data_IF_205561047657
#
_entry.id   IF_205561047657
#
_cell.length_a   1.000
_cell.length_b   1.000
_cell.length_c   1.000
_cell.angle_alpha   90.00
_cell.angle_beta   90.00
_cell.angle_gamma   90.00
#
_symmetry.space_group_name_H-M   'P 1'
#
loop_
_entity.id
_entity.type
_entity.pdbx_description
1 polymer ?
#
# COMPACT_ATOMS: atom_id res chain seq x y z
N UNK A 1 37.74 -47.99 1.39
CA UNK A 1 37.11 -47.24 0.16
C UNK A 1 35.87 -47.15 1.27
N UNK A 2 35.51 -45.76 1.40
CA UNK A 2 34.12 -45.40 2.25
C UNK A 2 33.24 -44.57 0.48
N UNK A 3 32.56 -45.80 -0.19
CA UNK A 3 31.40 -45.36 -0.79
C UNK A 3 30.09 -44.80 -0.36
N UNK A 4 29.97 -44.27 0.99
CA UNK A 4 28.91 -44.21 1.44
C UNK A 4 28.49 -42.48 1.61
N UNK A 5 29.64 -41.68 1.04
CA UNK A 5 29.70 -40.19 1.34
C UNK A 5 29.19 -39.57 0.23
N UNK A 6 28.78 -39.54 -1.27
CA UNK A 6 28.63 -39.27 -2.39
C UNK A 6 27.04 -39.41 -2.04
N UNK A 7 26.04 -39.98 -1.81
CA UNK A 7 24.81 -39.87 -1.79
C UNK A 7 23.79 -38.70 -0.73
N UNK A 8 24.73 -38.60 0.38
CA UNK A 8 24.59 -37.53 1.34
C UNK A 8 24.96 -36.04 0.96
N UNK A 9 25.62 -35.95 0.39
CA UNK A 9 26.00 -34.68 -0.02
C UNK A 9 25.02 -34.05 -1.60
N UNK A 10 24.95 -35.20 -2.61
CA UNK A 10 23.67 -34.54 -3.61
C UNK A 10 22.01 -34.50 -2.95
N UNK A 11 22.34 -35.22 -1.96
CA UNK A 11 20.82 -34.91 -1.56
C UNK A 11 20.60 -33.54 -0.24
N UNK A 12 21.69 -33.87 0.58
CA UNK A 12 22.37 -32.09 0.89
C UNK A 12 22.48 -30.89 0.03
N UNK A 13 22.56 -30.69 -1.28
CA UNK A 13 22.78 -30.02 -2.04
C UNK A 13 21.50 -29.56 -2.67
N UNK A 14 20.63 -30.66 -2.92
CA UNK A 14 19.37 -30.66 -3.29
C UNK A 14 18.29 -29.69 -2.69
N UNK A 15 18.54 -30.34 -0.91
CA UNK A 15 17.21 -29.30 -0.15
C UNK A 15 18.26 -28.48 -0.14
N UNK A 16 19.45 -27.88 0.09
CA UNK A 16 19.71 -26.51 0.19
C UNK A 16 19.51 -25.69 -0.98
N UNK A 17 19.36 -25.70 -2.01
CA UNK A 17 18.83 -25.54 -3.28
C UNK A 17 17.78 -24.81 -3.61
N UNK A 18 16.52 -26.18 -3.26
CA UNK A 18 14.95 -26.37 -2.86
C UNK A 18 14.69 -25.07 -2.07
N UNK A 19 15.39 -24.89 -0.58
CA UNK A 19 15.67 -24.08 0.26
C UNK A 19 15.76 -22.35 -0.23
N UNK A 20 16.73 -22.40 -0.45
CA UNK A 20 17.44 -21.07 -1.48
C UNK A 20 16.33 -20.50 -2.26
N UNK A 21 15.87 -21.32 -3.31
CA UNK A 21 14.35 -20.97 -4.27
C UNK A 21 13.55 -20.76 -3.70
N UNK A 22 12.95 -21.25 -2.37
CA UNK A 22 11.83 -21.13 -1.86
C UNK A 22 12.14 -19.71 -1.39
N UNK A 23 13.04 -19.12 -0.74
CA UNK A 23 13.39 -17.79 -0.04
C UNK A 23 13.82 -17.01 -1.42
N UNK A 24 14.02 -17.19 -1.67
CA UNK A 24 14.14 -16.32 -3.08
C UNK A 24 12.93 -15.76 -3.94
N UNK A 25 11.81 -17.10 -4.41
CA UNK A 25 10.72 -16.66 -4.37
C UNK A 25 9.69 -15.87 -3.36
N UNK A 26 9.95 -16.60 -2.31
CA UNK A 26 9.14 -14.95 -1.31
C UNK A 26 9.42 -13.93 -1.18
N UNK A 27 10.91 -13.50 -1.35
CA UNK A 27 11.54 -12.36 -0.95
C UNK A 27 11.26 -11.48 -3.04
N UNK A 28 10.60 -12.47 -3.75
CA UNK A 28 9.87 -11.62 -4.76
C UNK A 28 8.87 -11.02 -4.77
N UNK A 29 8.15 -12.13 -4.07
CA UNK A 29 6.51 -11.77 -3.85
C UNK A 29 6.68 -10.84 -2.94
N UNK A 30 7.58 -10.53 -2.10
CA UNK A 30 7.55 -9.28 -1.22
C UNK A 30 7.65 -8.01 -1.99
N UNK A 31 8.71 -7.88 -2.67
CA UNK A 31 8.94 -7.10 -3.49
C UNK A 31 7.99 -6.48 -4.50
N UNK A 32 7.14 -7.95 -4.57
CA UNK A 32 5.80 -7.23 -5.70
C UNK A 32 5.00 -6.92 -4.83
N UNK A 33 4.42 -7.22 -4.37
CA UNK A 33 3.67 -6.58 -3.51
C UNK A 33 4.02 -5.42 -2.59
N UNK A 34 5.24 -4.72 -2.39
CA UNK A 34 5.33 -3.29 -1.81
C UNK A 34 5.29 -2.72 -3.13
N UNK A 35 5.58 -2.91 -4.42
CA UNK A 35 5.71 -2.63 -5.76
C UNK A 35 4.12 -2.06 -6.04
N UNK A 36 3.11 -2.88 -5.29
CA UNK A 36 1.53 -2.60 -6.12
C UNK A 36 0.91 -1.88 -4.95
N UNK A 37 1.27 -2.12 -3.36
CA UNK A 37 1.13 -1.13 -2.63
C UNK A 37 1.30 -0.17 -2.71
N UNK A 38 2.81 1.05 -2.95
CA UNK A 38 2.72 1.63 -3.77
C UNK A 38 2.15 2.42 -4.78
N UNK A 39 1.91 1.69 -5.84
CA UNK A 39 0.52 2.32 -6.77
C UNK A 39 -0.58 2.15 -6.33
N UNK A 40 -1.14 1.53 -5.71
CA UNK A 40 -2.36 1.56 -4.78
C UNK A 40 -2.81 2.84 -3.76
N UNK A 41 -1.12 3.28 -3.26
CA UNK A 41 -1.29 4.91 -2.40
C UNK A 41 -1.29 5.98 -3.45
N UNK A 42 -0.70 5.91 -4.36
CA UNK A 42 -0.54 6.44 -5.29
C UNK A 42 -1.99 6.84 -6.42
N UNK A 43 -3.17 6.71 -6.66
CA UNK A 43 -4.36 6.01 -7.34
C UNK A 43 -4.81 6.14 -6.21
N UNK A 44 -5.06 6.33 -4.81
CA UNK A 44 -5.88 6.66 -3.78
C UNK A 44 -5.14 8.28 -2.96
N UNK A 45 -4.48 8.69 -3.23
CA UNK A 45 -3.87 10.06 -3.77
C UNK A 45 -4.83 10.77 -4.38
N UNK A 46 -4.59 10.34 -5.62
CA UNK A 46 -5.12 10.83 -7.08
C UNK A 46 -7.33 10.87 -7.31
N UNK A 47 -7.59 10.14 -6.58
CA UNK A 47 -9.03 9.77 -6.48
C UNK A 47 -9.07 10.53 -5.02
N UNK A 48 -8.49 11.24 -4.05
CA UNK A 48 -8.80 11.76 -3.12
C UNK A 48 -9.10 13.23 -3.59
N UNK A 49 -8.16 13.76 -4.00
CA UNK A 49 -7.81 14.52 -5.17
C UNK A 49 -8.58 15.31 -5.84
N UNK A 50 -9.38 14.19 -6.67
CA UNK A 50 -10.29 14.69 -7.77
C UNK A 50 -11.79 14.48 -7.10
N UNK A 51 -11.52 13.74 -5.85
CA UNK A 51 -13.07 14.04 -4.95
C UNK A 51 -13.56 15.58 -4.42
N UNK A 52 -11.96 16.14 -4.47
CA UNK A 52 -12.38 17.62 -4.08
C UNK A 52 -11.83 17.43 -2.43
N UNK A 53 -11.07 16.66 -2.09
CA UNK A 53 -10.78 16.57 -0.85
C UNK A 53 -12.03 16.41 0.34
N UNK A 54 -13.12 15.64 -0.83
CA UNK A 54 -14.38 15.08 0.49
C UNK A 54 -14.25 14.16 1.49
N UNK A 55 -13.11 13.47 1.48
CA UNK A 55 -12.74 12.48 2.38
C UNK A 55 -13.66 10.89 2.18
N UNK A 56 -13.27 10.38 2.65
CA UNK A 56 -13.67 8.67 2.48
C UNK A 56 -14.66 8.62 1.56
N UNK A 57 -16.35 8.87 2.12
CA UNK A 57 -17.60 8.93 1.36
C UNK A 57 -17.52 9.42 -0.74
N UNK A 58 -16.62 10.28 -0.58
CA UNK A 58 -16.19 10.52 -1.95
C UNK A 58 -15.16 10.01 -2.73
N UNK A 59 -14.38 9.77 -2.20
CA UNK A 59 -13.23 8.90 -2.94
C UNK A 59 -13.29 7.63 -3.02
N UNK A 60 -14.08 6.98 -2.25
CA UNK A 60 -14.67 5.46 -2.09
C UNK A 60 -15.01 5.16 -3.34
N UNK A 61 -16.56 5.98 -3.92
CA UNK A 61 -17.30 5.83 -4.99
C UNK A 61 -16.36 6.00 -6.24
N UNK A 62 -15.58 6.79 -6.21
CA UNK A 62 -14.89 7.20 -7.30
C UNK A 62 -13.69 6.05 -7.99
N UNK A 63 -12.97 5.57 -6.48
CA UNK A 63 -12.11 4.72 -7.25
C UNK A 63 -12.60 3.59 -7.83
N UNK A 64 -14.06 2.88 -6.77
CA UNK A 64 -15.04 1.75 -7.34
C UNK A 64 -14.79 2.48 -8.79
N UNK A 65 -15.98 3.43 -9.21
CA UNK A 65 -16.32 3.90 -10.21
C UNK A 65 -15.63 3.70 -11.23
N UNK A 66 -14.28 4.01 -11.36
CA UNK A 66 -13.30 3.81 -12.11
C UNK A 66 -12.29 2.79 -12.22
N UNK A 67 -13.06 1.29 -11.89
CA UNK A 67 -12.49 0.08 -11.84
C UNK A 67 -11.14 -0.24 -10.80
N UNK A 68 -10.34 1.07 -10.14
CA UNK A 68 -9.62 0.78 -8.79
C UNK A 68 -9.57 -0.05 -7.81
N UNK A 69 -9.40 -1.24 -7.28
CA UNK A 69 -10.12 -1.79 -6.19
C UNK A 69 -8.90 -1.20 -5.38
N UNK A 70 -9.44 0.16 -4.55
CA UNK A 70 -8.46 0.91 -3.47
C UNK A 70 -9.47 0.24 -1.93
N UNK A 71 -8.42 -0.32 -0.98
CA UNK A 71 -8.74 -0.85 0.26
C UNK A 71 -8.92 0.32 1.24
N UNK A 72 -10.44 0.35 1.91
CA UNK A 72 -10.56 1.17 2.88
C UNK A 72 -8.94 1.61 3.76
N UNK A 73 -8.42 1.32 3.94
CA UNK A 73 -7.40 1.43 5.04
C UNK A 73 -6.18 2.49 4.07
N UNK A 74 -5.70 2.18 2.99
CA UNK A 74 -5.24 3.04 2.04
C UNK A 74 -5.89 4.53 2.21
N UNK A 75 -7.48 4.07 1.77
CA UNK A 75 -8.14 5.88 1.35
C UNK A 75 -7.89 6.08 2.91
N UNK A 76 -8.13 5.63 4.00
CA UNK A 76 -7.82 6.35 5.27
C UNK A 76 -6.79 6.75 5.45
N UNK A 77 -5.50 6.16 4.92
CA UNK A 77 -4.58 6.86 5.14
C UNK A 77 -4.34 8.29 4.49
N UNK A 78 -4.53 8.32 3.09
CA UNK A 78 -4.61 9.29 2.49
C UNK A 78 -5.41 10.83 3.04
N UNK A 79 -6.59 10.35 3.11
CA UNK A 79 -7.26 11.53 3.43
C UNK A 79 -6.28 12.02 5.17
N UNK A 80 -5.71 10.74 6.08
CA UNK A 80 -5.05 11.36 7.65
C UNK A 80 -3.84 12.12 6.86
N UNK A 81 -3.02 11.51 5.93
CA UNK A 81 -2.17 12.68 5.67
C UNK A 81 -2.06 13.93 4.45
N UNK A 82 -3.34 14.20 4.33
CA UNK A 82 -3.78 15.14 3.64
C UNK A 82 -4.09 16.40 4.16
N UNK A 83 -2.37 17.19 3.72
CA UNK A 83 -2.45 18.60 4.57
C UNK A 83 -3.36 19.82 4.25
N UNK A 84 -4.21 19.18 2.86
CA UNK A 84 -4.73 20.61 2.58
C UNK A 84 -6.53 19.73 3.30
N UNK A 85 -6.66 18.81 3.98
CA UNK A 85 -7.78 18.36 4.47
C UNK A 85 -7.29 18.92 5.85
N UNK A 86 -6.08 19.11 6.58
CA UNK A 86 -6.24 19.19 7.58
C UNK A 86 -6.33 21.03 7.95
N UNK A 87 -5.64 21.62 6.92
CA UNK A 87 -5.99 22.45 6.99
C UNK A 87 -7.19 23.06 6.65
N UNK A 88 -8.35 22.91 6.51
CA UNK A 88 -9.97 22.73 6.02
C UNK A 88 -10.42 22.61 7.26
N UNK A 89 -9.90 21.45 8.13
CA UNK A 89 -10.19 21.04 9.19
C UNK A 89 -10.57 21.83 10.35
N UNK A 90 -9.10 23.03 10.06
CA UNK A 90 -8.46 23.66 11.24
C UNK A 90 -9.25 25.02 10.62
N UNK A 91 -9.92 25.27 9.81
CA UNK A 91 -10.56 27.06 9.22
C UNK A 91 -12.16 27.04 9.65
N UNK A 92 -12.71 25.61 9.54
CA UNK A 92 -14.01 25.25 9.76
C UNK A 92 -14.25 25.51 11.15
N UNK A 93 -12.64 24.80 12.00
CA UNK A 93 -12.76 25.33 13.38
C UNK A 93 -12.73 26.55 14.08
N UNK A 94 -12.00 27.54 13.59
CA UNK A 94 -11.70 28.69 13.63
C UNK A 94 -13.02 29.58 12.74
N UNK A 95 -13.63 29.80 13.55
CA UNK A 95 -14.63 30.22 13.23
C UNK A 95 -14.37 31.35 12.57
N UNK A 96 -14.86 31.99 11.33
CA UNK A 96 -14.33 33.71 10.87
C UNK A 96 -14.69 34.42 11.51
N UNK A 97 -13.95 35.31 12.47
CA UNK A 97 -14.05 36.25 13.10
C UNK A 97 -14.72 37.13 12.65
N UNK A 98 -15.58 37.54 11.37
CA UNK A 98 -15.88 38.32 11.10
C UNK A 98 -17.59 38.47 10.35
N UNK A 99 -18.33 38.86 11.50
CA UNK A 99 -19.35 39.57 10.99
C UNK A 99 -19.39 41.24 12.23
N UNK A 100 -18.81 41.89 11.58
CA UNK A 100 -19.04 43.17 12.13
C UNK A 100 -19.95 44.31 11.94
N UNK A 101 -20.72 45.00 12.62
CA UNK A 101 -21.10 45.61 12.39
C UNK A 101 -22.56 45.81 12.95
#
# INVERSE_FOLDING_TARGET
>A
MDAHVSKSQANEEHHNNEQVDKAAKVKVSQVDLDWQHKGEVFLACWAHDASGHQGRDATYPWAHDGGVNLTMDNISQVIHNCETCAAIKHTKRVKPLWYGG
#
